data_IF_741156405809
#
_entry.id   IF_741156405809
#
_cell.length_a   1.000
_cell.length_b   1.000
_cell.length_c   1.000
_cell.angle_alpha   90.00
_cell.angle_beta   90.00
_cell.angle_gamma   90.00
#
_symmetry.space_group_name_H-M   'P 1'
#
loop_
_entity.id
_entity.type
_entity.pdbx_description
1 polymer ?
#
# COMPACT_ATOMS: atom_id res chain seq x y z
N UNK A 1 2.17 29.01 17.13
CA UNK A 1 3.07 29.07 17.12
C UNK A 1 3.18 27.79 15.98
N UNK A 2 4.16 28.12 15.13
CA UNK A 2 4.41 26.77 13.99
C UNK A 2 4.59 25.44 14.84
N UNK A 3 4.52 24.68 14.40
CA UNK A 3 4.47 23.29 15.04
C UNK A 3 6.11 22.81 14.64
N UNK A 4 6.59 22.23 15.05
CA UNK A 4 8.39 21.62 15.15
C UNK A 4 8.09 20.67 14.62
N UNK A 5 6.84 19.58 15.07
CA UNK A 5 6.49 17.98 14.26
C UNK A 5 6.93 17.91 12.93
N UNK A 6 7.66 16.74 12.88
CA UNK A 6 7.78 16.80 11.75
C UNK A 6 8.61 15.06 11.41
N UNK A 7 8.05 14.44 10.00
CA UNK A 7 8.36 13.13 9.87
C UNK A 7 9.88 13.10 9.86
N UNK A 8 10.38 11.72 10.10
CA UNK A 8 11.65 11.20 9.83
C UNK A 8 11.72 10.07 9.28
N UNK A 9 12.20 10.12 7.59
CA UNK A 9 12.23 9.37 6.67
C UNK A 9 13.42 8.64 6.62
N UNK A 10 13.53 7.27 7.27
CA UNK A 10 15.17 6.84 6.86
C UNK A 10 15.26 5.73 5.60
N UNK A 11 16.14 6.50 4.71
CA UNK A 11 15.97 5.53 3.71
C UNK A 11 17.10 3.90 3.31
N UNK A 12 17.87 4.11 4.59
CA UNK A 12 18.17 2.86 5.00
C UNK A 12 16.73 1.76 5.25
N UNK A 13 16.08 2.36 6.31
CA UNK A 13 14.72 1.26 6.54
C UNK A 13 13.96 1.13 5.49
N UNK A 14 13.69 2.08 4.77
CA UNK A 14 13.03 1.86 3.08
C UNK A 14 13.58 0.75 2.13
N UNK A 15 15.01 0.34 2.39
CA UNK A 15 15.55 -0.64 1.61
C UNK A 15 15.35 -1.79 2.64
N UNK A 16 15.96 -1.76 3.57
CA UNK A 16 15.64 -2.81 4.46
C UNK A 16 14.50 -3.82 4.36
N UNK A 17 13.16 -3.36 4.16
CA UNK A 17 11.75 -3.74 4.18
C UNK A 17 11.28 -3.50 2.66
N UNK A 18 12.04 -3.26 1.73
CA UNK A 18 11.81 -3.69 0.47
C UNK A 18 12.67 -4.90 0.23
N UNK A 19 13.56 -5.09 0.42
CA UNK A 19 14.95 -6.81 0.45
C UNK A 19 13.82 -7.29 1.02
N UNK A 20 13.10 -7.31 1.92
CA UNK A 20 12.30 -8.37 3.04
C UNK A 20 10.84 -8.86 1.61
N UNK A 21 10.81 -8.40 1.05
CA UNK A 21 9.14 -8.58 -0.08
C UNK A 21 10.66 -9.17 -1.29
N UNK A 22 11.33 -8.16 -1.46
CA UNK A 22 12.08 -8.92 -3.06
C UNK A 22 12.29 -9.86 -2.78
N UNK A 23 12.58 -11.10 -1.45
CA UNK A 23 12.82 -12.35 -1.57
C UNK A 23 11.83 -13.12 -1.81
N UNK A 24 10.45 -12.64 -1.63
CA UNK A 24 9.19 -13.36 -1.49
C UNK A 24 8.63 -13.47 -3.26
N UNK A 25 9.10 -12.66 -4.44
CA UNK A 25 8.47 -12.04 -5.98
C UNK A 25 9.46 -12.20 -6.71
N UNK A 26 9.45 -12.27 -7.79
CA UNK A 26 10.21 -11.62 -9.15
C UNK A 26 9.99 -9.86 -8.98
N UNK A 27 8.67 -9.69 -8.78
CA UNK A 27 8.32 -8.04 -9.38
C UNK A 27 7.62 -7.71 -7.24
N UNK A 28 8.26 -6.38 -6.86
CA UNK A 28 7.63 -5.99 -6.22
C UNK A 28 7.42 -4.60 -7.03
N UNK A 29 5.87 -4.06 -6.30
CA UNK A 29 5.49 -2.81 -7.05
C UNK A 29 4.85 -2.06 -6.08
N UNK A 30 5.76 -1.01 -5.56
CA UNK A 30 5.52 -0.29 -4.57
C UNK A 30 3.92 0.70 -4.54
N UNK A 31 2.81 0.47 -3.96
CA UNK A 31 1.64 1.01 -3.71
C UNK A 31 2.25 2.81 -3.49
N UNK A 32 2.15 3.44 -4.18
CA UNK A 32 3.18 4.96 -4.43
C UNK A 32 1.78 5.82 -3.55
N UNK A 33 0.50 5.37 -3.28
CA UNK A 33 -0.09 6.09 -2.76
C UNK A 33 -0.70 5.78 -0.78
N UNK A 34 0.61 4.92 -0.92
CA UNK A 34 0.57 5.16 0.43
C UNK A 34 1.82 6.34 1.17
N UNK A 35 2.22 6.27 0.48
CA UNK A 35 3.43 7.54 0.79
C UNK A 35 4.56 7.94 -0.54
N UNK A 36 4.03 8.93 -1.17
CA UNK A 36 4.78 9.19 -2.50
C UNK A 36 6.46 9.79 -2.39
N UNK A 37 6.93 10.28 -1.00
CA UNK A 37 8.01 10.02 -0.75
C UNK A 37 9.02 9.34 -1.07
N UNK A 38 8.52 8.07 -0.64
CA UNK A 38 9.14 6.38 -0.66
C UNK A 38 9.22 6.40 -2.34
N UNK A 39 8.42 6.57 -2.59
CA UNK A 39 8.68 5.96 -4.46
C UNK A 39 9.75 6.32 -5.02
N UNK A 40 9.88 7.77 -4.62
CA UNK A 40 11.24 7.81 -5.05
C UNK A 40 12.56 7.48 -4.14
N UNK A 41 12.86 7.37 -3.11
CA UNK A 41 13.77 6.47 -2.41
C UNK A 41 13.79 5.25 -3.78
N UNK A 42 12.92 4.39 -3.31
CA UNK A 42 12.49 3.11 -3.63
C UNK A 42 13.41 3.34 -5.33
N UNK A 43 13.36 4.11 -6.37
CA UNK A 43 13.16 4.16 -7.88
C UNK A 43 14.81 4.51 -7.59
N UNK A 44 15.36 5.28 -6.99
CA UNK A 44 17.02 5.55 -6.60
C UNK A 44 17.63 4.71 -6.43
N UNK A 45 16.96 3.83 -5.33
CA UNK A 45 17.79 2.45 -4.49
C UNK A 45 18.02 1.03 -4.94
N UNK A 46 16.46 0.80 -6.09
CA UNK A 46 16.40 -0.30 -6.23
C UNK A 46 15.64 -1.10 -7.62
N UNK A 47 15.16 -1.68 -8.07
CA UNK A 47 14.18 -2.50 -9.32
C UNK A 47 12.49 -2.33 -8.82
N UNK A 48 12.40 -1.74 -7.98
CA UNK A 48 10.92 -1.76 -7.32
C UNK A 48 9.88 -0.95 -8.78
N UNK A 49 9.05 -1.82 -8.73
CA UNK A 49 7.70 -1.04 -9.74
C UNK A 49 6.90 -0.53 -9.09
N UNK A 50 5.71 0.62 -9.16
CA UNK A 50 4.86 1.35 -8.89
C UNK A 50 3.83 1.28 -9.18
N UNK A 51 2.73 1.19 -8.22
CA UNK A 51 1.37 0.76 -8.32
C UNK A 51 1.08 2.04 -8.49
N UNK A 52 0.30 2.65 -9.02
CA UNK A 52 -0.67 4.16 -9.46
C UNK A 52 -1.60 4.34 -9.83
N UNK A 53 -2.85 4.86 -9.33
CA UNK A 53 -4.21 4.97 -9.59
C UNK A 53 -4.51 6.21 -10.26
N UNK A 54 -3.96 7.22 -10.31
CA UNK A 54 -3.91 8.16 -11.11
C UNK A 54 -3.13 8.94 -11.69
N UNK A 55 -2.86 9.44 -12.92
CA UNK A 55 -2.26 10.14 -13.62
C UNK A 55 -1.27 11.30 -12.77
N UNK A 56 -2.01 12.05 -12.04
CA UNK A 56 -1.15 12.67 -11.15
C UNK A 56 -0.02 12.15 -10.23
N UNK A 57 -0.18 11.15 -9.86
CA UNK A 57 0.71 10.45 -9.08
C UNK A 57 2.15 10.07 -10.01
N UNK A 58 1.74 10.05 -11.47
CA UNK A 58 3.22 10.47 -12.55
C UNK A 58 4.25 11.05 -12.04
N UNK A 59 3.81 12.20 -11.18
CA UNK A 59 4.80 13.45 -10.84
C UNK A 59 6.11 12.70 -10.32
N UNK A 60 5.74 11.83 -9.50
CA UNK A 60 6.58 11.51 -8.55
C UNK A 60 7.46 10.14 -9.09
N UNK A 61 7.35 9.66 -10.32
CA UNK A 61 8.45 8.42 -10.62
C UNK A 61 8.85 8.91 -12.07
N UNK A 62 10.30 9.03 -12.00
CA UNK A 62 11.19 9.37 -13.18
C UNK A 62 10.99 8.41 -14.65
N UNK A 63 10.77 6.92 -13.78
CA UNK A 63 11.18 6.29 -15.03
C UNK A 63 9.95 5.90 -14.96
N UNK A 64 9.06 5.96 -15.75
CA UNK A 64 7.69 5.77 -16.25
C UNK A 64 7.38 4.02 -16.92
N UNK A 65 8.29 3.46 -17.26
CA UNK A 65 8.47 1.76 -17.76
C UNK A 65 8.42 0.66 -16.48
N UNK A 66 8.28 1.82 -15.15
CA UNK A 66 8.43 0.92 -13.91
C UNK A 66 6.72 1.14 -13.33
N UNK A 67 5.64 1.95 -14.29
CA UNK A 67 4.33 2.24 -13.34
C UNK A 67 3.54 0.74 -13.85
N UNK A 68 3.28 0.33 -13.04
CA UNK A 68 1.61 -0.37 -13.10
C UNK A 68 0.74 0.62 -12.82
N UNK A 69 -0.24 0.57 -13.70
CA UNK A 69 -1.58 1.74 -13.76
C UNK A 69 -2.91 0.69 -13.58
N UNK A 70 -3.33 0.91 -12.63
CA UNK A 70 -4.36 0.29 -11.93
C UNK A 70 -5.78 0.71 -12.60
N UNK A 71 -6.34 0.65 -13.61
CA UNK A 71 -7.29 1.25 -14.48
C UNK A 71 -8.54 1.00 -13.78
N UNK A 72 -9.07 2.24 -13.65
CA UNK A 72 -10.99 2.85 -13.54
C UNK A 72 -11.26 3.63 -13.87
N UNK A 73 -12.76 3.37 -15.02
CA UNK A 73 -13.32 4.24 -15.81
C UNK A 73 -12.24 5.21 -17.00
N UNK A 74 -11.43 4.34 -17.70
CA UNK A 74 -10.41 4.98 -18.68
C UNK A 74 -11.25 5.17 -19.88
N UNK A 75 -10.68 6.06 -20.52
CA UNK A 75 -11.27 6.48 -22.06
C UNK A 75 -10.24 5.92 -22.89
N UNK A 76 -10.45 5.87 -24.22
CA UNK A 76 -9.14 5.38 -25.31
C UNK A 76 -8.01 7.05 -25.31
N UNK A 77 -8.45 7.90 -24.84
CA UNK A 77 -7.45 9.22 -24.85
C UNK A 77 -6.48 8.99 -23.46
N UNK A 78 -7.41 8.83 -22.68
CA UNK A 78 -6.38 8.11 -21.51
C UNK A 78 -5.37 7.11 -21.41
N UNK A 79 -5.63 5.53 -22.20
CA UNK A 79 -5.06 5.06 -22.70
C UNK A 79 -3.67 5.17 -23.61
N UNK A 80 -3.98 6.15 -24.68
CA UNK A 80 -3.12 6.38 -25.15
C UNK A 80 -2.04 7.32 -24.50
N UNK A 81 -2.43 8.32 -23.79
CA UNK A 81 -1.89 9.37 -22.90
C UNK A 81 -0.54 8.30 -22.42
N UNK A 82 -1.21 7.53 -21.43
CA UNK A 82 -0.17 6.49 -20.88
C UNK A 82 0.57 5.62 -21.62
N UNK A 83 0.38 5.57 -22.83
CA UNK A 83 1.01 4.71 -23.60
C UNK A 83 2.42 5.32 -24.40
N UNK A 84 2.30 6.87 -24.46
CA UNK A 84 2.93 7.91 -24.91
C UNK A 84 3.56 8.16 -24.00
N UNK A 85 3.43 8.46 -22.32
CA UNK A 85 4.67 8.21 -21.40
C UNK A 85 5.11 6.89 -21.01
N UNK A 86 5.14 5.82 -22.43
CA UNK A 86 5.90 4.62 -21.78
C UNK A 86 5.16 3.51 -20.88
N UNK A 87 4.32 3.94 -20.50
CA UNK A 87 3.65 3.07 -19.43
C UNK A 87 3.06 1.96 -20.56
N UNK A 88 3.73 0.34 -19.98
CA UNK A 88 2.90 -0.64 -20.61
C UNK A 88 2.27 -2.01 -19.63
N UNK A 89 1.97 -1.32 -18.41
CA UNK A 89 1.90 -2.20 -17.23
C UNK A 89 0.51 -1.60 -16.75
N UNK A 90 -0.76 -2.63 -16.81
CA UNK A 90 -2.21 -1.88 -16.87
C UNK A 90 -2.41 -3.55 -16.01
N UNK A 91 -3.33 -2.57 -15.07
CA UNK A 91 -4.38 -3.77 -14.01
C UNK A 91 -5.74 -3.30 -14.52
N UNK A 92 -7.09 -4.25 -15.07
CA UNK A 92 -8.18 -3.92 -15.20
C UNK A 92 -8.93 -4.45 -14.48
N UNK A 93 -9.97 -3.37 -13.83
CA UNK A 93 -10.72 -3.82 -12.74
C UNK A 93 -12.59 -4.83 -13.18
N UNK A 94 -12.67 -3.79 -14.09
CA UNK A 94 -13.90 -4.14 -14.98
C UNK A 94 -14.26 -4.67 -16.46
N UNK A 95 -15.33 -5.31 -16.92
CA UNK A 95 -15.38 -5.75 -18.08
C UNK A 95 -15.39 -4.29 -19.32
N UNK A 96 -16.37 -3.43 -18.77
CA UNK A 96 -15.96 -2.40 -19.46
C UNK A 96 -14.97 -1.53 -19.89
N UNK A 97 -14.02 -1.78 -18.78
CA UNK A 97 -12.81 -0.51 -19.24
C UNK A 97 -11.75 -1.79 -19.92
N UNK A 98 -11.91 -2.96 -19.58
CA UNK A 98 -11.25 -3.85 -20.30
C UNK A 98 -12.04 -4.25 -21.68
N UNK A 99 -13.40 -3.53 -22.21
CA UNK A 99 -13.67 -3.97 -23.57
C UNK A 99 -12.94 -2.23 -23.99
N UNK A 100 -12.87 -1.16 -23.76
CA UNK A 100 -12.55 0.26 -23.96
C UNK A 100 -11.05 -0.65 -24.40
N UNK A 101 -10.25 -1.44 -23.60
CA UNK A 101 -8.71 -1.34 -23.82
C UNK A 101 -8.85 -2.35 -25.03
N UNK A 102 -9.48 -3.47 -24.93
CA UNK A 102 -9.70 -4.54 -26.27
C UNK A 102 -9.90 -3.44 -27.76
N UNK A 103 -11.03 -2.90 -27.77
CA UNK A 103 -11.08 -1.97 -28.57
C UNK A 103 -10.18 -1.21 -29.14
N UNK A 104 -9.27 -0.55 -28.31
CA UNK A 104 -8.34 0.24 -28.84
C UNK A 104 -7.44 -0.33 -28.72
N UNK A 105 -6.71 -1.37 -28.53
CA UNK A 105 -5.63 -2.34 -29.15
C UNK A 105 -5.80 -3.05 -30.57
N UNK A 106 -7.03 -2.71 -31.05
CA UNK A 106 -7.56 -3.50 -32.55
C UNK A 106 -7.29 -2.42 -33.16
N UNK A 107 -7.06 -1.08 -33.02
CA UNK A 107 -6.33 -0.13 -34.01
C UNK A 107 -5.20 0.50 -34.23
N UNK A 108 -4.51 -0.80 -34.69
CA UNK A 108 -3.22 -0.89 -35.35
C UNK A 108 -2.03 -0.46 -34.25
N UNK A 109 -2.65 -0.32 -32.65
CA UNK A 109 -1.60 0.29 -32.10
C UNK A 109 0.05 -0.73 -31.96
N UNK A 110 0.32 -1.75 -31.70
CA UNK A 110 1.44 -2.38 -32.35
C UNK A 110 2.04 -1.60 -32.74
N UNK A 111 2.13 -1.15 -33.66
CA UNK A 111 3.16 -0.82 -34.47
C UNK A 111 3.49 0.81 -34.12
N UNK A 112 2.79 1.25 -33.03
CA UNK A 112 3.32 2.67 -32.83
C UNK A 112 3.77 2.66 -31.30
N UNK A 113 3.20 2.00 -30.05
CA UNK A 113 3.65 1.62 -28.45
C UNK A 113 4.37 0.36 -28.57
N UNK A 114 3.98 -0.46 -29.09
CA UNK A 114 4.52 -2.37 -28.99
C UNK A 114 3.45 -3.00 -27.89
N UNK A 115 4.00 -3.88 -27.55
CA UNK A 115 2.99 -4.80 -26.41
C UNK A 115 3.10 -4.07 -25.36
N UNK A 116 1.54 -4.55 -24.46
CA UNK A 116 1.74 -4.17 -23.28
C UNK A 116 1.65 -5.56 -22.52
N UNK A 117 1.64 -4.97 -20.82
CA UNK A 117 1.67 -6.35 -19.77
C UNK A 117 0.37 -6.42 -19.05
N UNK A 118 -0.57 -7.45 -19.21
CA UNK A 118 -1.75 -6.77 -18.54
C UNK A 118 -2.26 -7.88 -17.75
N UNK A 119 -2.79 -7.10 -16.39
CA UNK A 119 -3.30 -8.17 -15.37
C UNK A 119 -5.48 -7.79 -15.28
N UNK A 120 -5.96 -8.61 -15.41
CA UNK A 120 -7.46 -8.99 -15.03
C UNK A 120 -7.55 -8.80 -13.58
N UNK A 121 -8.30 -8.47 -12.98
CA UNK A 121 -8.49 -7.71 -11.23
C UNK A 121 -9.78 -9.10 -11.19
N UNK A 122 -9.71 -9.84 -10.33
CA UNK A 122 -10.26 -10.81 -10.10
C UNK A 122 -10.94 -10.92 -8.81
N UNK A 123 -12.21 -10.69 -9.04
CA UNK A 123 -13.05 -10.62 -7.16
C UNK A 123 -13.04 -11.93 -6.57
N UNK A 124 -12.02 -11.55 -5.36
CA UNK A 124 -12.23 -13.11 -4.58
C UNK A 124 -13.51 -12.63 -3.15
N UNK A 125 -13.43 -13.82 -3.03
CA UNK A 125 -14.86 -14.15 -2.17
C UNK A 125 -14.33 -13.75 -0.57
N UNK A 126 -14.89 -13.16 0.54
CA UNK A 126 -14.30 -13.00 1.93
C UNK A 126 -14.94 -14.40 2.35
N UNK A 127 -13.90 -14.89 3.17
CA UNK A 127 -13.89 -16.30 4.01
C UNK A 127 -14.04 -15.94 5.09
N UNK A 128 -14.17 -14.44 5.72
CA UNK A 128 -14.09 -13.87 7.17
C UNK A 128 -15.46 -13.29 7.36
N UNK A 129 -16.39 -13.60 8.18
CA UNK A 129 -17.66 -12.82 8.28
C UNK A 129 -17.44 -11.69 9.03
N UNK A 130 -17.29 -10.36 8.04
CA UNK A 130 -17.26 -9.28 8.66
C UNK A 130 -16.78 -8.36 6.94
N UNK A 131 -17.74 -7.55 6.62
CA UNK A 131 -18.01 -6.03 6.00
C UNK A 131 -18.41 -6.31 4.26
N UNK A 132 -17.94 -7.16 3.48
CA UNK A 132 -17.80 -6.91 2.22
C UNK A 132 -17.27 -5.89 1.23
N UNK A 133 -17.17 -4.87 2.37
CA UNK A 133 -16.15 -3.66 1.73
C UNK A 133 -15.27 -3.66 0.84
N UNK A 134 -14.37 -4.68 1.15
CA UNK A 134 -13.04 -4.55 0.33
C UNK A 134 -12.95 -6.01 -1.17
N UNK A 135 -14.20 -6.92 -1.07
CA UNK A 135 -14.46 -7.56 -2.19
C UNK A 135 -15.43 -7.56 -3.35
N UNK A 136 -15.61 -5.80 -3.71
CA UNK A 136 -16.53 -5.72 -4.54
C UNK A 136 -16.04 -5.50 -5.98
N UNK A 137 -14.57 -4.76 -6.01
CA UNK A 137 -13.58 -4.37 -7.33
C UNK A 137 -12.91 -6.16 -7.50
N UNK A 138 -12.86 -5.95 -8.67
CA UNK A 138 -12.56 -7.25 -9.64
C UNK A 138 -13.77 -7.62 -10.73
N UNK A 139 -13.43 -8.37 -11.70
CA UNK A 139 -14.53 -9.21 -12.59
C UNK A 139 -14.61 -10.61 -11.43
N UNK A 140 -15.65 -11.23 -11.79
CA UNK A 140 -15.75 -12.83 -11.50
C UNK A 140 -15.04 -13.51 -12.10
N UNK A 141 -14.95 -14.82 -11.40
CA UNK A 141 -13.19 -15.69 -12.23
C UNK A 141 -13.75 -15.83 -13.41
N UNK A 142 -15.15 -16.40 -13.47
CA UNK A 142 -15.79 -17.31 -15.09
C UNK A 142 -15.33 -15.75 -16.20
N UNK A 143 -15.89 -14.79 -16.08
CA UNK A 143 -15.32 -13.99 -16.62
C UNK A 143 -13.92 -13.79 -16.86
N UNK A 144 -12.72 -13.54 -16.00
CA UNK A 144 -11.67 -13.76 -16.11
C UNK A 144 -10.73 -15.09 -16.87
N UNK A 145 -11.39 -16.08 -16.36
CA UNK A 145 -10.78 -17.65 -17.16
C UNK A 145 -11.50 -17.54 -18.46
N UNK A 146 -12.57 -16.69 -19.24
CA UNK A 146 -13.01 -16.63 -20.46
C UNK A 146 -11.83 -15.57 -21.22
N UNK A 147 -11.76 -14.49 -20.38
CA UNK A 147 -10.89 -13.36 -21.12
C UNK A 147 -9.38 -13.59 -21.54
N UNK A 148 -8.70 -14.31 -20.27
CA UNK A 148 -7.81 -15.09 -20.33
C UNK A 148 -7.48 -15.81 -21.57
N UNK A 149 -9.05 -16.58 -21.92
CA UNK A 149 -8.18 -17.49 -23.55
C UNK A 149 -8.12 -16.86 -24.61
N UNK A 150 -9.27 -15.70 -24.55
CA UNK A 150 -9.44 -15.05 -25.79
C UNK A 150 -8.23 -14.39 -25.88
N UNK A 151 -7.53 -13.52 -24.84
CA UNK A 151 -6.56 -12.58 -25.14
C UNK A 151 -4.89 -12.99 -25.08
N UNK A 152 -5.08 -14.20 -24.87
CA UNK A 152 -3.65 -15.47 -24.80
C UNK A 152 -3.19 -15.08 -26.05
N UNK A 153 -3.41 -14.98 -26.65
CA UNK A 153 -2.83 -14.90 -28.22
C UNK A 153 -2.87 -13.45 -29.05
N UNK A 154 -3.28 -12.33 -28.51
CA UNK A 154 -3.37 -11.29 -28.74
C UNK A 154 -1.72 -10.95 -29.41
N UNK A 155 -1.51 -9.93 -29.85
CA UNK A 155 -0.04 -9.62 -31.17
C UNK A 155 0.16 -8.57 -30.07
N UNK A 156 -0.62 -7.96 -29.21
CA UNK A 156 -0.33 -6.48 -28.47
C UNK A 156 0.11 -6.87 -27.09
N UNK A 157 -0.18 -8.00 -26.80
CA UNK A 157 -0.02 -8.49 -25.20
C UNK A 157 0.88 -9.77 -25.25
N UNK A 158 2.15 -8.75 -24.13
CA UNK A 158 3.17 -9.46 -24.01
C UNK A 158 3.41 -10.18 -22.92
N UNK A 159 2.70 -10.07 -21.78
CA UNK A 159 2.40 -10.83 -20.69
C UNK A 159 1.03 -10.76 -20.25
N UNK A 160 0.64 -11.66 -20.14
CA UNK A 160 -1.11 -12.00 -19.10
C UNK A 160 -1.28 -12.81 -18.12
N UNK A 161 -1.84 -11.81 -17.37
CA UNK A 161 -1.91 -12.28 -15.42
C UNK A 161 -3.34 -11.89 -15.01
N UNK A 162 -2.84 -12.10 -13.79
CA UNK A 162 -4.35 -11.84 -12.63
C UNK A 162 -4.09 -10.97 -11.70
N UNK A 163 -4.28 -9.98 -11.40
CA UNK A 163 -4.54 -9.73 -9.99
C UNK A 163 -5.61 -9.61 -8.83
N UNK A 164 -5.06 -9.56 -7.78
CA UNK A 164 -6.05 -9.47 -6.86
C UNK A 164 -5.21 -9.00 -5.42
N UNK A 165 -6.62 -8.27 -5.07
CA UNK A 165 -6.09 -7.53 -3.49
C UNK A 165 -7.05 -8.06 -2.35
N UNK A 166 -6.79 -8.36 -1.47
CA UNK A 166 -8.14 -8.43 -0.38
C UNK A 166 -8.26 -6.78 0.32
N UNK A 167 -7.28 -7.22 1.75
CA UNK A 167 -7.82 -6.04 2.89
C UNK A 167 -6.20 -5.11 3.34
N UNK A 168 -6.42 -3.98 3.82
CA UNK A 168 -4.96 -3.28 4.40
C UNK A 168 -4.91 -4.10 5.84
N UNK A 169 -3.79 -4.21 6.38
CA UNK A 169 -3.21 -4.88 7.73
C UNK A 169 -4.10 -6.57 7.51
N UNK A 170 -4.02 -7.17 6.43
CA UNK A 170 -4.37 -8.85 6.48
C UNK A 170 -3.59 -9.43 7.36
N UNK A 171 -4.21 -9.67 8.59
CA UNK A 171 -3.38 -11.07 8.67
C UNK A 171 -4.39 -12.39 9.22
N UNK A 172 -5.07 -12.74 7.81
CA UNK A 172 -5.39 -13.79 7.81
C UNK A 172 -5.88 -14.29 6.35
N UNK A 173 -6.02 -15.15 6.22
CA UNK A 173 -6.41 -15.37 4.59
C UNK A 173 -5.47 -15.27 3.32
N UNK A 174 -4.67 -15.89 3.78
CA UNK A 174 -3.05 -15.96 3.11
C UNK A 174 -2.59 -17.35 2.18
N UNK A 175 -3.60 -18.30 2.36
CA UNK A 175 -3.16 -19.62 1.92
C UNK A 175 -4.21 -19.44 -0.08
N UNK A 176 -2.92 -18.63 -0.92
CA UNK A 176 -3.63 -18.31 -1.70
C UNK A 176 -2.82 -19.81 -3.15
N UNK A 177 -3.09 -20.90 -2.24
CA UNK A 177 -2.69 -21.85 -3.27
C UNK A 177 -3.96 -22.56 -2.85
N UNK A 178 -5.04 -22.96 -2.00
CA UNK A 178 -6.17 -22.99 -2.37
C UNK A 178 -7.08 -22.22 -2.65
N UNK A 179 -6.65 -20.70 -2.91
CA UNK A 179 -7.61 -20.38 -3.91
C UNK A 179 -7.63 -20.28 -5.26
N UNK A 180 -6.03 -20.31 -5.25
CA UNK A 180 -6.06 -20.08 -6.80
C UNK A 180 -6.19 -21.53 -7.58
N UNK A 181 -6.69 -22.67 -7.42
CA UNK A 181 -7.17 -23.50 -7.59
C UNK A 181 -8.55 -23.43 -7.66
N UNK A 182 -9.39 -22.63 -6.88
CA UNK A 182 -10.43 -22.24 -7.50
C UNK A 182 -10.82 -21.23 -8.41
N UNK A 183 -10.06 -20.68 -8.54
CA UNK A 183 -10.19 -19.28 -9.34
C UNK A 183 -9.62 -19.58 -10.78
N UNK A 184 -8.39 -20.15 -11.06
CA UNK A 184 -8.36 -20.67 -12.40
C UNK A 184 -8.57 -22.56 -12.69
N UNK A 185 -9.00 -22.17 -14.59
CA UNK A 185 -9.51 -23.43 -14.93
C UNK A 185 -7.87 -24.00 -15.46
N UNK A 186 -7.89 -25.10 -15.04
CA UNK A 186 -6.76 -26.25 -15.62
C UNK A 186 -6.20 -25.75 -17.16
N UNK A 187 -6.80 -25.20 -17.49
CA UNK A 187 -6.89 -25.00 -19.12
C UNK A 187 -6.09 -23.62 -19.52
N UNK A 188 -6.35 -22.58 -18.33
CA UNK A 188 -5.97 -21.31 -18.47
C UNK A 188 -4.60 -20.72 -18.45
N UNK A 189 -3.73 -20.39 -19.03
CA UNK A 189 -2.33 -20.00 -19.33
C UNK A 189 -1.65 -18.91 -18.90
N UNK A 190 -1.25 -18.51 -17.88
CA UNK A 190 -1.07 -16.83 -17.50
C UNK A 190 0.89 -17.08 -17.11
N UNK A 191 1.29 -15.57 -17.50
CA UNK A 191 2.52 -15.63 -17.48
C UNK A 191 2.51 -14.99 -15.60
N UNK A 192 2.14 -13.80 -15.19
CA UNK A 192 1.87 -13.22 -14.25
C UNK A 192 0.51 -13.45 -13.45
N UNK A 193 1.28 -13.62 -11.99
CA UNK A 193 0.36 -13.24 -10.89
C UNK A 193 0.65 -11.84 -9.81
N UNK A 194 -0.24 -11.30 -9.48
CA UNK A 194 -0.44 -10.09 -8.94
C UNK A 194 -1.00 -10.54 -7.34
N UNK A 195 -0.66 -10.47 -6.61
CA UNK A 195 -1.33 -10.95 -5.10
C UNK A 195 -1.66 -9.54 -4.24
N UNK A 196 -1.26 -8.58 -4.90
CA UNK A 196 -1.80 -7.03 -4.06
C UNK A 196 -0.76 -6.76 -2.99
N UNK A 197 -1.45 -5.62 -2.58
CA UNK A 197 -0.75 -5.35 -1.47
C UNK A 197 -1.05 -6.03 -0.16
N UNK A 198 -1.91 -5.30 1.27
CA UNK A 198 -2.17 -6.28 2.57
C UNK A 198 -1.30 -6.68 3.31
N UNK A 199 -0.04 -6.50 3.09
CA UNK A 199 0.94 -7.01 3.97
C UNK A 199 1.33 -5.95 5.18
N UNK A 200 1.20 -7.01 6.46
CA UNK A 200 0.74 -6.16 7.53
C UNK A 200 1.57 -5.53 8.12
N UNK A 201 1.80 -4.17 8.96
CA UNK A 201 2.82 -3.31 9.66
C UNK A 201 2.72 -3.89 11.20
N UNK A 202 4.17 -3.79 11.75
CA UNK A 202 3.73 -3.48 13.20
C UNK A 202 3.18 -2.55 13.61
N UNK A 203 1.95 -2.52 14.92
CA UNK A 203 1.37 -1.43 15.49
C UNK A 203 0.93 -2.00 17.06
N UNK A 204 0.88 -0.73 17.92
CA UNK A 204 0.59 -1.36 19.10
C UNK A 204 -0.79 -2.26 19.11
N UNK A 205 -1.74 -2.45 18.31
CA UNK A 205 -2.76 -3.61 18.06
C UNK A 205 -2.32 -4.72 17.61
N UNK A 206 -0.93 -5.27 16.92
CA UNK A 206 -0.73 -5.82 16.07
C UNK A 206 -0.12 -7.29 16.44
N UNK A 207 0.31 -8.47 15.84
CA UNK A 207 0.30 -9.37 16.67
C UNK A 207 1.83 -9.99 15.51
N UNK A 208 3.08 -9.31 16.11
CA UNK A 208 3.89 -9.88 15.35
C UNK A 208 4.31 -11.39 14.70
N UNK A 209 3.86 -11.82 15.62
CA UNK A 209 4.19 -13.13 15.06
C UNK A 209 3.89 -14.12 13.97
N UNK A 210 2.37 -13.17 13.72
CA UNK A 210 1.46 -13.53 12.37
C UNK A 210 2.24 -13.16 10.67
N UNK A 211 3.31 -12.21 10.74
CA UNK A 211 3.96 -11.67 10.09
C UNK A 211 4.89 -13.00 9.09
N UNK A 212 5.62 -13.30 9.95
CA UNK A 212 6.90 -14.12 9.55
C UNK A 212 5.51 -15.99 9.16
N UNK A 213 4.78 -16.37 9.48
CA UNK A 213 3.84 -16.99 8.65
C UNK A 213 2.81 -16.63 7.66
N UNK A 214 2.76 -15.59 7.30
CA UNK A 214 2.57 -14.64 6.44
C UNK A 214 3.34 -15.10 5.27
N UNK A 215 4.61 -14.34 5.76
CA UNK A 215 6.02 -14.68 5.11
C UNK A 215 6.47 -16.12 4.25
N UNK A 216 6.23 -17.36 5.00
CA UNK A 216 6.04 -18.90 4.51
C UNK A 216 5.04 -19.34 3.77
N UNK A 217 3.79 -18.45 4.04
CA UNK A 217 2.54 -18.67 3.08
C UNK A 217 2.84 -18.24 1.81
N UNK A 218 3.57 -17.19 1.40
CA UNK A 218 3.60 -16.68 0.19
C UNK A 218 4.77 -17.37 -0.51
N UNK A 219 5.82 -17.51 0.11
CA UNK A 219 7.43 -18.56 -0.15
C UNK A 219 6.58 -19.74 -0.86
N UNK A 220 5.92 -20.73 0.02
CA UNK A 220 4.98 -21.84 -0.32
C UNK A 220 4.25 -21.44 -1.86
N UNK A 221 3.84 -20.40 -1.30
CA UNK A 221 2.72 -20.28 -3.04
C UNK A 221 3.66 -19.76 -4.22
N UNK A 222 4.61 -19.16 -3.89
CA UNK A 222 5.59 -18.97 -4.84
C UNK A 222 6.12 -19.86 -5.22
N UNK A 223 6.33 -21.00 -4.84
CA UNK A 223 6.93 -22.47 -5.33
C UNK A 223 5.62 -22.93 -6.11
N UNK A 224 4.80 -22.84 -5.53
CA UNK A 224 3.59 -23.66 -6.36
C UNK A 224 3.32 -22.79 -7.82
N UNK A 225 3.74 -21.84 -7.54
CA UNK A 225 3.51 -21.24 -8.99
C UNK A 225 4.41 -21.54 -10.57
N UNK A 226 5.89 -21.80 -9.65
CA UNK A 226 6.71 -22.32 -10.64
C UNK A 226 7.45 -21.28 -11.34
N UNK A 227 6.95 -21.33 -13.16
CA UNK A 227 7.43 -20.08 -13.84
C UNK A 227 6.59 -19.27 -14.10
N UNK A 228 5.50 -18.99 -13.60
CA UNK A 228 4.50 -17.77 -13.28
C UNK A 228 5.43 -16.99 -12.50
N UNK A 229 5.54 -15.76 -12.66
CA UNK A 229 5.96 -14.90 -11.79
C UNK A 229 4.98 -13.91 -11.32
N UNK A 230 5.67 -13.56 -9.57
CA UNK A 230 4.71 -13.25 -8.86
C UNK A 230 5.13 -11.81 -8.68
N UNK A 231 3.95 -10.81 -8.64
CA UNK A 231 3.70 -9.46 -8.23
C UNK A 231 3.54 -9.21 -6.88
N UNK A 232 4.18 -8.83 -6.17
CA UNK A 232 3.24 -8.21 -4.65
C UNK A 232 3.70 -6.64 -4.50
N UNK A 233 2.60 -6.41 -3.88
CA UNK A 233 2.27 -4.56 -4.30
C UNK A 233 2.01 -4.17 -3.08
N UNK A 234 3.36 -3.77 -2.36
CA UNK A 234 3.38 -3.49 -0.40
C UNK A 234 2.90 -2.08 -0.34
N UNK A 235 2.58 -1.33 0.31
CA UNK A 235 2.66 -0.23 0.44
C UNK A 235 2.78 -0.01 2.21
N UNK A 236 1.71 -0.33 3.28
CA UNK A 236 1.97 0.17 4.28
C UNK A 236 3.35 -0.79 5.04
N UNK A 237 3.39 -2.15 4.80
CA UNK A 237 4.78 -3.11 5.32
C UNK A 237 5.97 -2.17 4.85
N UNK A 238 6.31 -1.65 3.90
CA UNK A 238 7.43 -1.15 3.76
C UNK A 238 7.34 0.72 4.38
N UNK A 239 6.23 1.27 3.90
CA UNK A 239 6.27 2.65 4.35
C UNK A 239 6.25 2.99 5.76
N UNK A 240 5.49 2.47 6.53
CA UNK A 240 5.15 2.26 7.87
C UNK A 240 6.43 2.64 8.72
N UNK A 241 7.38 1.63 8.82
CA UNK A 241 8.45 1.26 9.71
C UNK A 241 9.49 2.36 9.39
N UNK A 242 9.77 2.79 7.54
CA UNK A 242 10.71 3.49 7.54
C UNK A 242 10.17 5.27 8.22
N UNK A 243 9.44 5.60 8.59
CA UNK A 243 8.88 6.66 9.37
C UNK A 243 8.57 6.81 10.72
N UNK A 244 9.44 7.65 11.06
CA UNK A 244 8.86 8.46 12.59
C UNK A 244 7.80 9.66 12.57
N UNK A 245 7.12 9.78 13.30
CA UNK A 245 6.99 11.19 13.73
C UNK A 245 7.18 11.68 15.19
N UNK A 246 8.42 12.81 14.69
CA UNK A 246 8.64 13.44 15.74
C UNK A 246 7.47 14.49 16.85
N UNK A 247 7.69 14.96 18.04
CA UNK A 247 6.15 15.68 17.89
C UNK A 247 7.22 16.22 19.65
N UNK A 248 6.41 17.20 19.86
CA UNK A 248 6.95 18.11 21.34
C UNK A 248 5.19 18.26 22.17
N UNK A 249 5.60 17.99 23.82
CA UNK A 249 4.90 18.05 24.26
C UNK A 249 4.46 19.66 24.91
N UNK A 250 3.15 20.28 24.65
CA UNK A 250 3.09 21.14 24.49
C UNK A 250 1.89 21.65 25.73
N UNK A 251 1.13 20.72 26.13
CA UNK A 251 0.25 20.83 27.71
C UNK A 251 0.01 19.41 28.38
N UNK A 252 0.03 19.67 29.56
CA UNK A 252 -0.19 18.03 30.55
C UNK A 252 -0.92 18.81 31.17
N UNK A 253 -2.07 18.30 31.30
CA UNK A 253 -2.85 18.29 32.23
C UNK A 253 -4.06 16.67 32.65
N UNK A 254 -4.15 16.54 34.23
CA UNK A 254 -4.16 15.10 34.94
C UNK A 254 -3.21 14.45 33.95
N UNK A 255 -3.83 13.18 33.72
CA UNK A 255 -3.09 12.46 33.12
C UNK A 255 -3.20 12.46 31.35
N UNK A 256 -3.54 13.40 30.52
CA UNK A 256 -3.71 13.63 29.43
C UNK A 256 -2.49 14.62 28.89
N UNK A 257 -1.66 14.24 27.81
CA UNK A 257 -0.82 14.89 27.27
C UNK A 257 -1.35 15.11 25.39
N UNK A 258 -0.88 17.07 25.25
CA UNK A 258 -1.42 17.37 24.26
C UNK A 258 0.15 17.07 23.05
N UNK A 259 0.05 16.70 22.65
CA UNK A 259 1.31 16.96 21.34
C UNK A 259 1.21 18.13 20.58
N UNK A 260 2.09 18.90 19.85
CA UNK A 260 2.20 19.62 18.73
C UNK A 260 1.85 19.36 17.19
N UNK A 261 0.97 17.95 17.34
CA UNK A 261 0.68 17.55 16.26
C UNK A 261 -0.64 17.07 15.86
N UNK A 262 -1.25 16.75 14.79
CA UNK A 262 -2.89 16.05 14.96
C UNK A 262 -2.63 14.90 13.89
N UNK A 263 -3.74 14.19 14.65
CA UNK A 263 -4.31 12.91 13.63
C UNK A 263 -4.52 13.24 11.99
N UNK A 264 -5.59 14.38 11.98
CA UNK A 264 -5.76 15.09 10.80
C UNK A 264 -4.22 15.11 9.95
N UNK A 265 -3.49 15.86 10.16
CA UNK A 265 -2.50 16.13 9.52
C UNK A 265 -1.07 15.26 9.14
N UNK A 266 -1.26 14.70 10.50
CA UNK A 266 0.04 13.17 10.58
C UNK A 266 -0.42 11.82 10.76
N UNK A 267 -1.34 11.84 10.82
CA UNK A 267 -1.97 10.02 11.10
C UNK A 267 -3.17 9.57 10.86
N UNK A 268 -3.76 10.44 9.43
CA UNK A 268 -5.30 10.32 9.27
C UNK A 268 -5.96 8.94 9.18
N UNK A 269 -5.08 7.58 8.78
CA UNK A 269 -5.24 6.35 8.79
C UNK A 269 -5.63 5.57 9.68
N UNK A 270 -5.01 6.45 10.94
CA UNK A 270 -5.73 5.70 12.52
C UNK A 270 -7.30 5.88 12.32
N UNK A 271 -7.62 6.91 11.66
CA UNK A 271 -9.18 7.33 11.94
C UNK A 271 -9.88 6.42 10.73
N UNK A 272 -9.45 5.60 9.90
CA UNK A 272 -9.99 5.32 8.60
C UNK A 272 -9.63 3.58 8.64
N UNK A 273 -8.45 3.11 8.98
CA UNK A 273 -8.06 1.76 9.85
C UNK A 273 -7.40 2.08 11.39
N UNK A 274 -8.38 1.96 12.22
CA UNK A 274 -7.75 2.32 13.51
C UNK A 274 -6.42 1.36 14.27
N UNK A 275 -5.41 1.63 13.10
CA UNK A 275 -4.37 0.74 13.44
C UNK A 275 -3.50 1.64 14.92
N UNK A 276 -2.91 1.61 15.57
CA UNK A 276 -2.15 2.40 17.13
C UNK A 276 -0.63 2.40 16.86
N UNK A 277 -0.16 3.84 16.80
CA UNK A 277 1.16 3.89 16.33
C UNK A 277 1.53 3.53 17.79
N UNK A 278 3.20 3.13 17.63
CA UNK A 278 3.98 2.52 19.04
C UNK A 278 4.61 3.72 19.24
N UNK A 279 4.52 4.45 20.37
CA UNK A 279 5.14 5.37 21.22
C UNK A 279 6.39 5.04 21.54
N UNK A 280 7.68 5.82 21.15
CA UNK A 280 9.09 5.42 21.45
C UNK A 280 9.68 5.36 22.86
N UNK A 281 9.56 4.56 23.53
CA UNK A 281 10.08 4.47 24.91
C UNK A 281 8.77 4.06 25.72
N UNK A 282 7.90 3.65 25.20
CA UNK A 282 6.52 3.24 25.68
C UNK A 282 6.79 2.20 26.69
N UNK A 283 6.67 2.37 28.35
CA UNK A 283 6.87 1.31 29.41
C UNK A 283 6.05 0.13 29.66
N UNK A 284 6.19 -0.43 30.65
CA UNK A 284 4.99 -1.93 31.18
C UNK A 284 4.01 -1.09 32.06
N UNK A 285 3.37 -1.45 32.19
CA UNK A 285 2.10 -1.16 32.92
C UNK A 285 2.82 -1.25 34.72
N UNK A 286 3.70 -1.76 34.80
CA UNK A 286 4.12 -2.14 36.36
C UNK A 286 5.48 -0.47 36.23
N UNK A 287 5.86 -0.39 35.36
CA UNK A 287 7.38 0.46 35.39
C UNK A 287 6.74 1.87 34.77
N UNK A 288 5.35 2.41 34.67
CA UNK A 288 5.27 3.74 33.73
C UNK A 288 3.75 4.42 34.22
N UNK A 289 3.41 5.56 34.77
CA UNK A 289 2.00 5.72 34.70
C UNK A 289 1.45 6.11 32.90
N UNK A 290 0.09 5.84 33.08
CA UNK A 290 -1.25 5.38 32.09
C UNK A 290 -1.34 7.15 31.45
N UNK A 291 -0.86 7.25 30.61
CA UNK A 291 -1.77 8.89 30.19
C UNK A 291 -2.18 8.31 28.80
N UNK A 292 -2.96 9.56 28.32
CA UNK A 292 -3.50 9.50 27.30
C UNK A 292 -3.16 10.92 25.99
N UNK A 293 -2.84 10.17 25.37
CA UNK A 293 -1.98 10.93 24.05
C UNK A 293 -3.02 11.62 23.33
N UNK A 294 -3.28 13.33 23.50
CA UNK A 294 -4.13 13.88 22.17
C UNK A 294 -3.13 14.86 21.47
N UNK A 295 -4.06 15.11 20.23
CA UNK A 295 -3.23 15.66 19.70
C UNK A 295 -3.21 17.34 19.64
N UNK A 296 -3.16 18.48 18.74
CA UNK A 296 -3.21 19.99 19.13
C UNK A 296 -4.89 20.42 18.54
N UNK A 297 -5.71 19.99 18.33
CA UNK A 297 -7.20 20.23 17.91
C UNK A 297 -8.21 19.75 19.50
N UNK A 298 -8.92 20.61 19.04
CA UNK A 298 -10.00 20.13 20.22
C UNK A 298 -10.87 19.60 19.70
N UNK A 299 -10.65 18.76 18.80
CA UNK A 299 -11.78 17.47 17.91
C UNK A 299 -11.91 16.52 18.82
N UNK A 300 -12.51 15.69 19.37
CA UNK A 300 -12.77 14.40 19.92
C UNK A 300 -12.31 12.93 19.58
N UNK A 301 -11.95 13.30 18.18
CA UNK A 301 -11.05 12.21 17.29
C UNK A 301 -9.81 12.36 17.47
N UNK A 302 -9.89 13.75 17.79
CA UNK A 302 -8.08 14.15 17.83
C UNK A 302 -6.78 13.34 18.75
N UNK A 303 -6.86 12.22 18.60
CA UNK A 303 -6.42 10.97 19.81
C UNK A 303 -5.59 10.28 19.31
N UNK A 304 -4.31 10.01 19.78
CA UNK A 304 -3.36 9.23 18.98
C UNK A 304 -3.43 7.61 19.69
N UNK A 305 -3.62 7.91 21.42
CA UNK A 305 -3.11 6.81 22.05
C UNK A 305 -4.08 7.29 23.31
N UNK A 306 -5.15 6.15 23.67
CA UNK A 306 -6.20 6.14 25.22
C UNK A 306 -5.27 5.92 26.04
N UNK A 307 -4.34 5.06 25.90
CA UNK A 307 -3.03 4.16 27.42
C UNK A 307 -1.81 4.19 26.52
N UNK A 308 -1.10 4.85 26.97
CA UNK A 308 0.20 4.97 27.31
C UNK A 308 1.30 5.14 28.64
N UNK A 309 1.95 3.98 28.71
CA UNK A 309 2.90 4.39 30.34
C UNK A 309 3.80 4.94 30.03
N UNK A 310 4.16 5.58 30.43
CA UNK A 310 5.40 6.94 30.65
C UNK A 310 5.99 6.97 32.06
N UNK A 311 7.25 7.79 32.41
CA UNK A 311 7.94 8.07 33.18
C UNK A 311 7.88 9.52 33.04
N UNK A 312 7.06 10.24 33.74
CA UNK A 312 7.50 11.35 34.40
C UNK A 312 7.26 11.97 32.80
N UNK A 313 6.77 12.54 32.24
CA UNK A 313 6.43 13.83 30.56
C UNK A 313 6.45 15.08 31.20
N UNK A 314 7.38 15.76 30.33
CA UNK A 314 7.10 17.29 30.89
C UNK A 314 6.70 17.85 29.15
N UNK A 315 6.29 19.24 29.78
CA UNK A 315 5.98 20.03 28.72
C UNK A 315 7.10 20.48 27.98
N UNK A 316 7.35 20.49 26.41
CA UNK A 316 8.78 20.43 25.92
C UNK A 316 9.84 19.08 26.21
N UNK A 317 9.20 18.19 26.25
CA UNK A 317 10.01 17.30 25.61
C UNK A 317 9.53 16.68 24.23
N UNK A 318 10.50 15.78 23.56
CA UNK A 318 9.62 15.16 22.15
C UNK A 318 9.05 14.26 22.69
N UNK A 319 7.84 13.67 21.81
CA UNK A 319 7.32 12.15 22.02
C UNK A 319 7.31 11.65 20.66
N UNK A 320 8.03 10.71 20.06
CA UNK A 320 8.32 9.74 19.24
C UNK A 320 7.05 9.03 18.85
N UNK A 321 6.52 9.08 17.33
CA UNK A 321 5.48 8.36 17.08
C UNK A 321 6.53 7.27 16.47
N UNK A 322 6.74 5.56 16.53
CA UNK A 322 6.99 4.96 15.38
C UNK A 322 5.85 4.34 14.48
N UNK A 323 6.34 3.77 12.99
CA UNK A 323 5.73 3.31 12.35
C UNK A 323 4.65 4.12 11.71
N UNK A 324 4.73 5.46 11.56
CA UNK A 324 4.07 6.55 11.42
C UNK A 324 4.17 7.09 9.97
N UNK A 325 4.58 5.80 8.78
CA UNK A 325 5.11 6.42 7.49
C UNK A 325 3.97 5.81 6.27
N UNK A 326 3.01 5.26 6.60
CA UNK A 326 2.37 4.55 6.06
C UNK A 326 0.86 6.08 5.83
N UNK A 327 0.44 5.70 4.71
CA UNK A 327 -0.92 7.13 4.25
C UNK A 327 -0.97 8.60 4.99
N UNK A 328 0.28 9.01 5.03
CA UNK A 328 0.21 10.47 5.26
C UNK A 328 0.07 11.82 4.05
N UNK A 329 -1.04 11.40 4.01
CA UNK A 329 -2.13 12.57 3.23
C UNK A 329 -2.23 13.50 4.29
N UNK A 330 -2.51 14.40 4.05
CA UNK A 330 -3.04 15.74 5.12
C UNK A 330 -4.33 16.07 4.44
N UNK A 331 -4.77 16.68 5.49
CA UNK A 331 -6.48 17.39 4.55
C UNK A 331 -6.44 18.92 5.45
N UNK A 332 -7.21 20.12 4.51
CA UNK A 332 -7.35 20.86 5.25
C UNK A 332 -8.19 21.15 6.16
N UNK A 333 -8.37 20.19 7.38
CA UNK A 333 -9.28 20.16 8.37
C UNK A 333 -8.12 21.32 9.64
N UNK A 334 -9.11 22.05 9.97
CA UNK A 334 -8.71 22.84 10.99
C UNK A 334 -7.37 24.43 10.41
N UNK A 335 -7.10 23.98 9.01
CA UNK A 335 -6.49 24.67 8.22
C UNK A 335 -4.87 24.48 8.65
N UNK A 336 -4.61 22.85 9.05
CA UNK A 336 -3.38 22.35 9.57
C UNK A 336 -2.23 22.47 8.43
N UNK A 337 -1.47 23.13 9.21
CA UNK A 337 0.06 22.87 8.69
C UNK A 337 0.23 21.78 7.70
N UNK A 338 0.53 21.16 6.83
CA UNK A 338 1.68 20.00 6.08
C UNK A 338 2.75 19.65 7.06
N UNK A 339 2.63 18.83 7.77
CA UNK A 339 3.86 18.61 8.18
C UNK A 339 5.55 17.97 7.60
N UNK A 340 6.22 19.04 8.24
CA UNK A 340 7.85 18.85 6.76
C UNK A 340 8.30 17.00 7.18
N UNK A 341 8.50 16.53 6.18
CA UNK A 341 9.36 15.32 5.96
C UNK A 341 10.85 15.61 6.01
N UNK A 342 11.57 14.57 7.16
CA UNK A 342 13.22 15.15 7.36
C UNK A 342 13.37 13.52 6.59
N UNK A 343 14.58 13.62 5.31
CA UNK A 343 14.87 12.17 5.42
C UNK A 343 16.65 12.28 5.70
N UNK A 344 16.78 11.23 6.33
CA UNK A 344 17.72 10.75 6.57
C UNK A 344 18.66 9.66 5.88
N UNK A 345 19.48 9.38 6.26
CA UNK A 345 20.47 8.14 5.31
C UNK A 345 20.76 8.42 4.17
#
# INVERSE_FOLDING_TARGET
MQSKSKFILSKSKVIEQYKKIKSLCEFVSYSSKTNPLISKVLEENTDSMFSLHMVNELKNIKDKSRVIFLAQAWDEELIQGLLEHKIRWFVVDNESDLNILIQFLNGNIYEIFGQINLLLRIKLKENTLRTEKYFVFGMNSETVNKKLRELRNNKNIDKLGIHFHRKTQNISEWDYTSEMKNILEKNVKIDLVCIGGGLPSEYANTNVDVIDIIFNKIKKFKELLGEIKLIIEPGRFIAASAVKLETEIIGIYEKNIIVDASVYNTDMDALIVPVKLLVEGELSKDDGDPYVIKGITPCSMDLFRYRVYLENPKIGNKLTFLNAGAYNFTTDFCDLEKIKTEIID
#
